data_IF_194662841696
#
_entry.id   IF_194662841696
#
_cell.length_a   1.000
_cell.length_b   1.000
_cell.length_c   1.000
_cell.angle_alpha   90.00
_cell.angle_beta   90.00
_cell.angle_gamma   90.00
#
_symmetry.space_group_name_H-M   'P 1'
#
loop_
_entity.id
_entity.type
_entity.pdbx_description
1 polymer ?
#
# COMPACT_ATOMS: atom_id res chain seq x y z
N UNK A 1 -31.67 47.81 2.96
CA UNK A 1 -30.83 47.53 3.77
C UNK A 1 -30.44 46.14 3.57
N UNK A 2 -29.27 45.86 3.33
CA UNK A 2 -29.16 44.27 2.49
C UNK A 2 -28.04 44.12 3.89
N UNK A 3 -28.64 42.50 4.33
CA UNK A 3 -28.07 41.72 5.30
C UNK A 3 -27.41 40.20 5.00
N UNK A 4 -25.87 40.87 5.36
CA UNK A 4 -25.13 39.93 5.31
C UNK A 4 -25.32 38.10 5.04
N UNK A 5 -24.67 37.27 4.41
CA UNK A 5 -23.95 36.24 4.66
C UNK A 5 -24.63 34.85 4.98
N UNK A 6 -24.50 34.14 5.06
CA UNK A 6 -24.27 33.12 5.33
C UNK A 6 -23.95 32.11 4.56
N UNK A 7 -21.93 31.90 5.19
CA UNK A 7 -21.23 30.94 4.69
C UNK A 7 -21.27 29.48 5.10
N UNK A 8 -21.78 28.54 4.19
CA UNK A 8 -22.19 27.21 4.31
C UNK A 8 -21.16 26.43 5.30
N UNK A 9 -21.32 26.43 6.22
CA UNK A 9 -20.06 25.44 7.24
C UNK A 9 -19.75 24.38 6.48
N UNK A 10 -18.36 23.97 5.85
CA UNK A 10 -18.15 22.69 5.68
C UNK A 10 -18.53 21.80 6.36
N UNK A 11 -19.46 20.94 6.33
CA UNK A 11 -20.07 19.70 7.29
C UNK A 11 -18.65 19.12 7.55
N UNK A 12 -18.80 18.81 8.72
CA UNK A 12 -17.37 17.99 8.88
C UNK A 12 -18.06 16.35 8.62
N UNK A 13 -17.18 16.27 7.71
CA UNK A 13 -17.80 15.12 6.86
C UNK A 13 -17.35 13.80 7.76
N UNK A 14 -18.68 13.47 7.70
CA UNK A 14 -18.51 11.53 8.16
C UNK A 14 -17.35 10.87 7.95
N UNK A 15 -16.36 11.30 7.12
CA UNK A 15 -15.58 10.41 6.59
C UNK A 15 -15.34 9.09 7.38
N UNK A 16 -15.93 8.15 6.11
CA UNK A 16 -15.26 6.59 7.13
C UNK A 16 -13.85 6.66 7.73
N UNK A 17 -13.74 6.52 8.74
CA UNK A 17 -12.62 6.37 9.25
C UNK A 17 -11.66 4.81 9.08
N UNK A 18 -10.79 5.34 8.02
CA UNK A 18 -10.15 4.21 7.17
C UNK A 18 -8.48 3.93 8.04
N UNK A 19 -8.29 4.77 8.26
CA UNK A 19 -6.70 5.07 8.87
C UNK A 19 -6.72 4.27 10.19
N UNK A 20 -7.75 4.58 11.18
CA UNK A 20 -8.04 4.55 12.66
C UNK A 20 -6.84 3.43 12.89
N UNK A 21 -7.04 1.84 12.62
CA UNK A 21 -5.90 0.99 12.86
C UNK A 21 -4.53 0.92 12.66
N UNK A 22 -4.22 1.41 11.89
CA UNK A 22 -3.00 1.44 11.40
C UNK A 22 -2.04 2.52 11.97
N UNK A 23 -3.03 4.27 12.15
CA UNK A 23 -2.50 4.74 12.84
C UNK A 23 -2.36 4.49 14.31
N UNK A 24 -2.86 3.85 15.04
CA UNK A 24 -2.54 3.39 16.09
C UNK A 24 -0.80 2.18 16.01
N UNK A 25 -0.83 1.58 15.18
CA UNK A 25 0.17 0.21 14.93
C UNK A 25 1.30 1.34 14.48
N UNK A 26 1.34 2.52 14.14
CA UNK A 26 2.07 3.38 13.61
C UNK A 26 2.56 4.59 14.87
N UNK A 27 1.72 4.57 15.79
CA UNK A 27 2.22 5.88 17.00
C UNK A 27 2.83 4.56 17.88
N UNK A 28 2.44 3.40 18.02
CA UNK A 28 3.24 2.61 19.21
C UNK A 28 4.81 2.90 18.70
N UNK A 29 4.97 2.13 17.02
CA UNK A 29 6.09 1.99 16.18
C UNK A 29 6.90 3.57 16.75
N UNK A 30 6.69 4.64 16.43
CA UNK A 30 7.17 5.86 16.85
C UNK A 30 7.57 6.05 18.28
N UNK A 31 7.22 5.31 19.01
CA UNK A 31 7.28 5.07 20.51
C UNK A 31 5.93 5.92 21.54
N UNK A 32 4.83 5.99 20.99
CA UNK A 32 3.34 6.28 21.96
C UNK A 32 3.32 4.65 22.49
N UNK A 33 2.31 5.31 23.53
CA UNK A 33 1.75 3.92 24.06
C UNK A 33 0.53 2.96 23.07
N UNK A 34 0.97 1.67 23.73
CA UNK A 34 -0.15 0.35 22.97
C UNK A 34 -1.13 0.95 22.32
N UNK A 35 -2.18 1.28 23.42
CA UNK A 35 -3.42 1.51 23.01
C UNK A 35 -3.61 3.49 23.41
N UNK A 36 -3.42 4.28 22.46
CA UNK A 36 -3.51 5.21 22.56
C UNK A 36 -4.75 5.78 22.56
N UNK A 37 -5.46 7.15 23.14
CA UNK A 37 -7.07 7.76 23.40
C UNK A 37 -7.54 7.32 21.62
N UNK A 38 -9.10 7.65 21.52
CA UNK A 38 -9.50 7.54 20.67
C UNK A 38 -9.67 9.37 20.04
N UNK A 39 -9.02 10.12 20.46
CA UNK A 39 -9.39 11.16 20.34
C UNK A 39 -8.15 11.74 19.77
N UNK A 40 -6.78 11.14 20.01
CA UNK A 40 -5.44 11.56 19.72
C UNK A 40 -5.72 11.07 18.11
N UNK A 41 -5.89 9.64 18.25
CA UNK A 41 -5.88 8.85 17.13
C UNK A 41 -6.98 9.94 15.96
N UNK A 42 -8.25 10.02 15.90
CA UNK A 42 -9.06 10.97 15.45
C UNK A 42 -8.48 12.00 15.21
N UNK A 43 -7.82 13.41 15.97
CA UNK A 43 -6.59 14.17 15.34
C UNK A 43 -5.69 13.63 14.34
N UNK A 44 -4.92 12.79 14.55
CA UNK A 44 -4.06 12.78 13.75
C UNK A 44 -4.45 11.84 12.43
N UNK A 45 -5.70 11.06 12.22
CA UNK A 45 -6.42 11.21 10.95
C UNK A 45 -6.68 12.18 9.95
N UNK A 46 -7.11 13.39 10.79
CA UNK A 46 -7.62 14.17 9.90
C UNK A 46 -6.36 15.20 9.75
N UNK A 47 -5.26 15.26 10.20
CA UNK A 47 -3.85 15.54 10.03
C UNK A 47 -3.42 14.77 8.86
N UNK A 48 -3.64 13.45 9.07
CA UNK A 48 -2.73 13.20 7.59
C UNK A 48 -3.04 12.98 6.49
N UNK A 49 -4.87 12.89 6.27
CA UNK A 49 -5.86 13.33 5.83
C UNK A 49 -5.52 14.52 4.84
N UNK A 50 -5.31 15.54 5.70
CA UNK A 50 -5.10 16.82 5.28
C UNK A 50 -3.72 17.24 4.22
N UNK A 51 -2.53 16.51 5.08
CA UNK A 51 -0.76 16.42 4.63
C UNK A 51 -1.17 15.72 3.19
N UNK A 52 -1.88 14.51 2.88
CA UNK A 52 -1.90 13.95 2.32
C UNK A 52 -2.66 14.74 0.53
N UNK A 53 -4.05 15.84 1.07
CA UNK A 53 -4.70 15.95 0.28
C UNK A 53 -3.71 17.50 -0.27
N UNK A 54 -3.11 17.84 0.82
CA UNK A 54 -2.40 19.43 -0.04
C UNK A 54 -1.17 18.22 -0.52
N UNK A 55 -0.39 17.60 -0.65
CA UNK A 55 0.43 16.79 -1.14
C UNK A 55 0.31 16.53 -2.69
N UNK A 56 -0.78 15.68 -3.05
CA UNK A 56 -1.65 15.79 -4.08
C UNK A 56 -2.10 17.06 -4.75
N UNK A 57 -2.42 18.17 -4.29
CA UNK A 57 -2.72 19.67 -5.18
C UNK A 57 -1.19 20.21 -4.86
N UNK A 58 -0.25 19.78 -4.86
CA UNK A 58 1.15 20.03 -4.65
C UNK A 58 1.62 19.65 -6.31
N UNK A 59 1.63 18.12 -6.50
CA UNK A 59 1.91 17.41 -7.36
C UNK A 59 1.45 17.55 -8.79
N UNK A 60 0.12 17.50 -8.37
CA UNK A 60 -0.78 18.17 -9.24
C UNK A 60 -0.61 19.73 -10.02
N UNK A 61 -0.61 20.26 -9.21
CA UNK A 61 -0.13 21.91 -9.96
C UNK A 61 1.15 21.87 -10.75
N UNK A 62 2.29 20.89 -10.50
CA UNK A 62 3.43 20.83 -11.13
C UNK A 62 3.31 19.78 -12.41
N UNK A 63 2.13 18.75 -12.07
CA UNK A 63 1.66 18.23 -13.34
C UNK A 63 1.38 18.69 -14.97
N UNK A 64 3.30 18.21 -15.74
CA UNK A 64 2.51 18.90 -16.93
C UNK A 64 1.88 18.33 -18.22
N UNK A 65 0.57 17.22 -17.62
CA UNK A 65 -0.20 16.31 -18.47
C UNK A 65 -1.57 16.49 -17.87
N UNK A 66 -1.97 17.96 -17.71
CA UNK A 66 -2.82 18.14 -17.44
C UNK A 66 -4.17 17.64 -16.22
N UNK A 67 -3.72 17.13 -15.35
CA UNK A 67 -3.99 16.57 -13.77
C UNK A 67 -3.51 15.56 -13.61
N UNK A 68 -2.44 14.53 -14.84
CA UNK A 68 -2.43 13.53 -14.31
C UNK A 68 -0.95 13.50 -13.75
N UNK A 69 -1.21 13.32 -12.46
CA UNK A 69 -0.36 13.08 -11.28
C UNK A 69 1.12 11.80 -11.93
N UNK A 70 1.99 12.25 -11.52
CA UNK A 70 3.11 10.65 -11.45
C UNK A 70 4.15 10.91 -10.51
N UNK A 71 4.69 9.83 -10.44
CA UNK A 71 6.19 9.92 -9.60
C UNK A 71 7.16 10.70 -9.17
N UNK A 72 7.19 11.17 -10.77
CA UNK A 72 8.25 12.43 -10.57
C UNK A 72 7.66 13.46 -10.01
N UNK A 73 6.81 13.61 -10.51
CA UNK A 73 5.66 15.03 -9.51
C UNK A 73 5.96 15.03 -8.04
N UNK A 74 5.82 13.94 -7.47
CA UNK A 74 5.70 13.85 -5.63
C UNK A 74 7.30 14.24 -5.71
N UNK A 75 8.47 13.15 -6.43
CA UNK A 75 10.01 13.59 -6.37
C UNK A 75 10.33 14.92 -6.36
N UNK A 76 9.67 15.76 -6.75
CA UNK A 76 9.99 16.92 -7.09
C UNK A 76 9.45 17.77 -6.02
N UNK A 77 8.25 17.86 -5.84
CA UNK A 77 7.43 18.34 -4.84
C UNK A 77 8.11 18.01 -3.42
N UNK A 78 9.28 16.81 -3.38
CA UNK A 78 9.96 16.53 -2.25
C UNK A 78 11.38 16.78 -2.06
N UNK A 79 12.08 17.73 -3.26
CA UNK A 79 13.03 18.07 -3.61
C UNK A 79 13.97 18.69 -2.48
N UNK A 80 13.35 19.33 -1.50
CA UNK A 80 13.62 20.39 -0.63
C UNK A 80 13.76 19.33 0.79
N UNK A 81 13.65 17.98 0.52
CA UNK A 81 13.26 17.19 2.15
C UNK A 81 14.18 15.61 1.07
N UNK A 82 15.49 15.74 1.69
CA UNK A 82 16.32 14.86 0.89
C UNK A 82 16.17 13.69 1.97
N UNK A 83 15.76 13.48 3.16
CA UNK A 83 15.26 12.59 3.50
C UNK A 83 14.55 11.43 3.09
N UNK A 84 13.15 12.48 3.20
CA UNK A 84 11.66 11.93 1.94
C UNK A 84 12.16 11.18 0.57
N UNK A 85 13.13 12.30 0.72
CA UNK A 85 13.36 11.95 -1.29
C UNK A 85 13.79 10.79 -1.36
N UNK A 86 15.15 10.64 -1.01
CA UNK A 86 15.58 9.27 -0.94
C UNK A 86 14.85 8.20 -0.16
N UNK A 87 14.19 8.20 0.75
CA UNK A 87 13.37 7.00 1.37
C UNK A 87 12.25 6.98 0.27
N UNK A 88 11.84 7.56 -0.86
CA UNK A 88 10.65 7.42 -1.89
C UNK A 88 11.70 6.33 -3.03
N UNK A 89 12.94 6.95 -3.50
CA UNK A 89 13.65 6.86 -4.51
C UNK A 89 14.44 4.97 -3.60
N UNK A 90 14.15 4.85 -2.98
CA UNK A 90 14.62 3.15 -2.54
C UNK A 90 13.70 2.63 -2.10
N UNK A 91 12.24 2.92 -2.10
CA UNK A 91 11.30 2.19 -2.02
C UNK A 91 10.90 1.73 -3.28
N UNK A 92 10.91 2.64 -4.27
CA UNK A 92 10.36 2.46 -5.71
C UNK A 92 11.49 1.43 -6.08
N UNK A 93 13.01 1.34 -6.31
CA UNK A 93 14.17 0.41 -6.47
C UNK A 93 13.58 -0.64 -5.70
N UNK A 94 13.20 -0.72 -4.33
CA UNK A 94 12.57 -2.38 -3.69
C UNK A 94 11.48 -2.89 -4.06
N UNK A 95 10.67 -2.02 -4.64
CA UNK A 95 9.41 -2.21 -5.40
C UNK A 95 9.74 -3.11 -6.88
N UNK A 96 11.06 -2.07 -7.69
CA UNK A 96 11.57 -2.88 -8.91
C UNK A 96 11.81 -4.52 -8.68
N UNK A 97 12.52 -4.58 -7.66
CA UNK A 97 13.60 -5.50 -7.34
C UNK A 97 12.87 -6.92 -6.96
N UNK A 98 11.36 -6.92 -6.57
CA UNK A 98 11.12 -7.61 -5.92
C UNK A 98 9.84 -7.90 -7.27
N UNK A 99 9.79 -7.08 -8.29
CA UNK A 99 8.54 -7.76 -8.99
C UNK A 99 9.73 -8.08 -10.38
N UNK A 100 10.70 -7.73 -10.41
CA UNK A 100 11.92 -8.66 -11.11
C UNK A 100 11.90 -10.09 -10.92
N UNK A 101 11.92 -10.73 -9.58
CA UNK A 101 12.61 -11.52 -8.85
C UNK A 101 11.15 -12.57 -8.89
N UNK A 102 9.62 -11.77 -8.76
CA UNK A 102 8.40 -12.33 -9.05
C UNK A 102 8.13 -12.56 -10.82
N UNK A 103 9.05 -12.10 -11.19
CA UNK A 103 8.79 -12.66 -13.36
C UNK A 103 9.47 -13.75 -13.34
N UNK A 104 10.97 -14.01 -12.65
CA UNK A 104 11.64 -15.32 -12.47
C UNK A 104 11.21 -16.46 -12.42
N UNK A 105 10.72 -16.39 -10.86
CA UNK A 105 9.60 -17.51 -10.57
C UNK A 105 8.60 -17.50 -11.41
N UNK A 106 7.95 -16.65 -11.82
CA UNK A 106 6.68 -17.27 -12.99
C UNK A 106 7.38 -17.08 -14.53
N UNK A 107 8.25 -17.60 -14.80
CA UNK A 107 9.06 -18.00 -16.10
C UNK A 107 8.46 -19.25 -16.36
N UNK A 108 8.10 -20.39 -17.05
CA UNK A 108 7.76 -21.11 -17.76
C UNK A 108 9.24 -22.58 -17.46
N UNK A 109 10.44 -22.03 -17.69
CA UNK A 109 11.39 -22.59 -17.99
C UNK A 109 11.88 -22.98 -16.09
N UNK A 110 11.16 -22.58 -15.24
CA UNK A 110 11.74 -23.12 -13.81
C UNK A 110 10.61 -24.23 -13.73
N UNK A 111 9.74 -24.36 -14.21
CA UNK A 111 8.65 -25.42 -14.07
C UNK A 111 9.19 -26.53 -14.59
N UNK A 112 10.09 -26.82 -15.51
CA UNK A 112 10.28 -27.98 -16.44
C UNK A 112 11.68 -28.64 -15.40
N UNK A 113 12.39 -27.83 -14.76
CA UNK A 113 13.75 -28.96 -13.65
C UNK A 113 13.10 -29.10 -13.10
N UNK A 114 11.43 -29.36 -12.46
CA UNK A 114 11.32 -29.34 -11.32
C UNK A 114 10.28 -30.78 -11.35
N UNK A 115 10.23 -31.61 -12.85
CA UNK A 115 9.86 -32.45 -12.95
C UNK A 115 10.81 -33.88 -13.29
N UNK A 116 11.82 -33.21 -12.95
CA UNK A 116 12.76 -34.21 -13.04
C UNK A 116 13.19 -35.86 -12.51
N UNK A 117 12.09 -36.67 -12.08
CA UNK A 117 12.31 -38.06 -11.13
C UNK A 117 11.87 -38.16 -10.36
N UNK A 118 10.78 -39.45 -11.23
CA UNK A 118 10.82 -40.55 -9.91
C UNK A 118 10.71 -41.40 -10.97
N UNK A 119 10.97 -42.67 -10.52
CA UNK A 119 11.59 -43.69 -11.13
C UNK A 119 10.47 -44.61 -11.19
N UNK A 120 9.41 -45.29 -12.15
CA UNK A 120 8.04 -46.18 -11.61
C UNK A 120 8.52 -47.06 -11.24
N UNK A 121 7.76 -47.48 -10.32
CA UNK A 121 8.18 -48.90 -9.73
C UNK A 121 7.41 -49.99 -10.20
N UNK A 122 8.25 -50.90 -10.96
CA UNK A 122 7.47 -52.24 -10.97
C UNK A 122 5.62 -52.91 -11.00
N UNK A 123 5.25 -52.74 -11.85
CA UNK A 123 4.39 -53.91 -12.09
C UNK A 123 4.21 -54.63 -11.36
N UNK A 124 3.22 -55.19 -10.44
CA UNK A 124 2.74 -56.45 -9.78
C UNK A 124 1.16 -56.07 -9.70
N UNK A 125 0.46 -57.04 -10.15
CA UNK A 125 -0.82 -57.15 -10.31
C UNK A 125 -1.58 -57.79 -9.40
N UNK A 126 -3.05 -58.31 -9.43
CA UNK A 126 -3.70 -58.17 -8.80
C UNK A 126 -4.12 -58.88 -7.43
N UNK A 127 -5.81 -58.76 -6.65
CA UNK A 127 -6.33 -58.70 -6.75
C UNK A 127 -7.56 -59.09 -5.94
N UNK A 128 -8.75 -58.99 -5.75
CA UNK A 128 -9.75 -59.38 -4.71
C UNK A 128 -9.69 -58.47 -3.51
N UNK A 129 -10.79 -57.85 -4.19
CA UNK A 129 -12.35 -58.14 -3.41
C UNK A 129 -12.79 -57.58 -2.12
N UNK A 130 -13.96 -57.23 -1.79
CA UNK A 130 -15.01 -57.39 -0.27
C UNK A 130 -14.16 -56.49 0.77
N UNK A 131 -15.32 -55.55 1.44
CA UNK A 131 -15.89 -55.68 2.72
C UNK A 131 -16.80 -54.79 2.47
N UNK A 132 -18.30 -55.30 2.83
CA UNK A 132 -19.52 -54.77 2.85
C UNK A 132 -19.55 -54.64 4.56
N UNK A 133 -19.89 -53.72 5.38
CA UNK A 133 -20.22 -53.28 6.79
C UNK A 133 -20.43 -52.00 7.05
#
# INVERSE_FOLDING_TARGET
>A
MSHHEGRAGRGHHSRKRVFAKDLRLMMYGFGDVANPDHDTVNVLEEMVVDYISDMCHQAARLSSKGGKVTVDDFKFVLRNDGKKLARVEELIRMSEDIKAARKIVNMPEFETLADGGKPGRGAGGSAGADTFG
#
